data_IF_660675622162
#
_entry.id   IF_660675622162
#
_cell.length_a   1.000
_cell.length_b   1.000
_cell.length_c   1.000
_cell.angle_alpha   90.00
_cell.angle_beta   90.00
_cell.angle_gamma   90.00
#
_symmetry.space_group_name_H-M   'P 1'
#
loop_
_entity.id
_entity.type
_entity.pdbx_description
1 polymer ?
#
# COMPACT_ATOMS: atom_id res chain seq x y z
N UNK A 1 14.26 -12.55 7.50
CA UNK A 1 14.23 -10.74 7.79
C UNK A 1 14.89 -10.33 9.15
N UNK A 2 15.45 -9.17 8.91
CA UNK A 2 16.63 -8.72 10.16
C UNK A 2 15.72 -7.99 10.74
N UNK A 3 16.34 -7.46 12.13
CA UNK A 3 16.09 -6.45 12.84
C UNK A 3 16.67 -4.78 12.06
N UNK A 4 18.03 -4.89 11.40
CA UNK A 4 18.46 -4.03 10.51
C UNK A 4 17.23 -3.54 9.63
N UNK A 5 16.95 -4.60 8.61
CA UNK A 5 15.95 -4.33 7.42
C UNK A 5 14.99 -3.79 8.07
N UNK A 6 14.05 -4.18 9.02
CA UNK A 6 12.80 -3.32 9.87
C UNK A 6 13.04 -2.00 9.93
N UNK A 7 14.57 -1.63 10.70
CA UNK A 7 14.73 -0.50 10.99
C UNK A 7 14.85 0.43 9.24
N UNK A 8 15.99 -0.03 8.51
CA UNK A 8 15.90 0.46 7.57
C UNK A 8 14.58 0.94 6.42
N UNK A 9 13.57 0.05 6.54
CA UNK A 9 12.34 0.17 6.14
C UNK A 9 11.86 1.03 6.71
N UNK A 10 11.41 1.06 8.18
CA UNK A 10 10.89 2.30 8.86
C UNK A 10 11.07 4.05 8.27
N UNK A 11 12.80 4.00 8.17
CA UNK A 11 12.94 5.46 7.65
C UNK A 11 12.87 5.52 6.00
N UNK A 12 12.63 4.20 5.27
CA UNK A 12 12.10 4.67 4.03
C UNK A 12 11.38 5.35 4.14
N UNK A 13 10.35 4.83 4.79
CA UNK A 13 8.64 4.97 4.30
C UNK A 13 8.37 6.31 5.26
N UNK A 14 9.54 7.00 6.21
CA UNK A 14 9.40 7.85 6.37
C UNK A 14 9.72 9.14 6.05
N UNK A 15 10.39 8.99 4.89
CA UNK A 15 10.96 10.04 4.12
C UNK A 15 9.89 10.17 2.81
N UNK A 16 8.40 9.05 2.38
CA UNK A 16 7.58 9.26 1.55
C UNK A 16 6.21 10.73 1.97
N UNK A 17 6.22 11.08 0.65
CA UNK A 17 4.98 12.56 0.98
C UNK A 17 3.95 12.20 1.85
N UNK A 18 3.65 12.75 3.01
CA UNK A 18 2.19 12.88 3.60
C UNK A 18 0.65 12.68 2.65
N UNK A 19 -0.31 11.59 2.81
CA UNK A 19 -1.42 11.63 2.04
C UNK A 19 -2.10 12.66 1.64
N UNK A 20 -1.84 13.81 2.01
CA UNK A 20 -2.10 15.20 2.00
C UNK A 20 -1.52 15.44 0.39
N UNK A 21 -0.60 14.98 0.16
CA UNK A 21 0.36 15.50 -0.92
C UNK A 21 0.75 14.62 -2.27
N UNK A 22 -0.64 13.87 -2.84
CA UNK A 22 -0.54 12.92 -3.78
C UNK A 22 -0.03 13.46 -5.22
N UNK A 23 0.89 13.04 -5.88
CA UNK A 23 1.43 13.69 -6.90
C UNK A 23 -0.15 13.49 -7.82
N UNK A 24 0.13 14.67 -8.81
CA UNK A 24 -0.43 14.35 -10.31
C UNK A 24 -0.59 13.81 -11.26
N UNK A 25 -1.11 12.20 -11.62
CA UNK A 25 -0.65 11.14 -12.09
C UNK A 25 -1.56 11.24 -13.19
N UNK A 26 -1.50 11.27 -14.62
CA UNK A 26 -2.20 11.32 -15.92
C UNK A 26 -2.09 9.40 -15.90
N UNK A 27 -2.97 8.81 -15.38
CA UNK A 27 -2.94 7.50 -16.05
C UNK A 27 -3.17 7.21 -16.91
N UNK A 28 -3.34 7.72 -18.42
CA UNK A 28 -3.60 7.41 -19.23
C UNK A 28 -2.15 7.74 -20.29
N UNK A 29 -1.43 8.31 -19.37
CA UNK A 29 -0.08 8.66 -20.34
C UNK A 29 -0.08 6.82 -21.02
N UNK A 30 1.57 7.55 -22.12
CA UNK A 30 1.56 6.46 -22.88
C UNK A 30 3.10 5.91 -21.72
N UNK A 31 3.60 6.93 -20.46
CA UNK A 31 4.32 6.37 -19.88
C UNK A 31 4.04 5.54 -18.71
N UNK A 32 2.44 5.82 -18.52
CA UNK A 32 2.27 4.58 -17.56
C UNK A 32 1.67 3.33 -18.08
N UNK A 33 0.97 3.29 -19.25
CA UNK A 33 0.82 2.40 -19.74
C UNK A 33 2.48 1.33 -20.40
N UNK A 34 3.53 1.81 -20.84
CA UNK A 34 4.42 1.23 -20.90
C UNK A 34 5.00 0.56 -19.24
N UNK A 35 4.69 1.14 -18.22
CA UNK A 35 5.16 0.77 -16.83
C UNK A 35 4.22 -0.51 -16.77
N UNK A 36 2.81 -0.76 -17.23
CA UNK A 36 1.55 -1.93 -16.89
C UNK A 36 2.30 -2.67 -18.24
N UNK A 37 2.80 -2.25 -18.87
CA UNK A 37 3.30 -3.25 -20.07
C UNK A 37 4.71 -4.36 -19.28
N UNK A 38 5.39 -3.47 -18.86
CA UNK A 38 6.14 -3.93 -18.03
C UNK A 38 6.25 -5.30 -16.95
N UNK A 39 4.52 -5.00 -16.11
CA UNK A 39 4.80 -5.54 -15.25
C UNK A 39 3.96 -6.80 -15.44
N UNK A 40 2.63 -6.78 -17.24
CA UNK A 40 2.59 -7.76 -18.00
C UNK A 40 3.69 -8.85 -18.53
N UNK A 41 4.28 -8.13 -18.99
CA UNK A 41 5.45 -8.83 -19.57
C UNK A 41 6.27 -10.02 -18.84
N UNK A 42 6.46 -9.78 -17.54
CA UNK A 42 7.23 -10.78 -16.50
C UNK A 42 5.77 -11.97 -15.85
N UNK A 43 4.74 -11.64 -16.28
CA UNK A 43 3.79 -12.05 -15.90
C UNK A 43 3.35 -12.05 -14.08
N UNK A 44 4.17 -10.66 -13.72
CA UNK A 44 3.36 -10.44 -12.33
C UNK A 44 2.18 -9.48 -11.72
N UNK A 45 1.57 -9.71 -12.84
CA UNK A 45 0.44 -8.66 -12.96
C UNK A 45 -0.81 -9.57 -11.70
N UNK A 46 -0.80 -10.85 -11.44
CA UNK A 46 -1.24 -11.15 -10.28
C UNK A 46 -0.71 -11.14 -8.95
N UNK A 47 0.35 -10.73 -9.11
CA UNK A 47 1.72 -10.41 -7.80
C UNK A 47 1.37 -8.89 -7.24
N UNK A 48 1.87 -8.29 -8.21
CA UNK A 48 1.73 -6.89 -7.72
C UNK A 48 0.72 -6.11 -8.38
N UNK A 49 0.49 -4.96 -7.92
CA UNK A 49 -0.25 -3.77 -8.15
C UNK A 49 0.52 -2.37 -8.27
N UNK A 50 0.44 -1.53 -8.92
CA UNK A 50 1.13 -0.29 -8.70
C UNK A 50 0.17 0.46 -7.68
N UNK A 51 0.61 1.39 -6.64
CA UNK A 51 0.49 2.46 -5.79
C UNK A 51 1.04 3.74 -5.66
N UNK A 52 0.38 4.21 -5.66
CA UNK A 52 0.96 5.86 -4.91
C UNK A 52 1.70 5.98 -4.10
N UNK A 53 2.98 6.41 -4.06
CA UNK A 53 4.00 6.24 -2.56
C UNK A 53 3.24 7.33 -1.69
N UNK A 54 3.11 7.30 -0.87
CA UNK A 54 2.56 8.28 0.78
C UNK A 54 2.50 7.30 1.70
N UNK A 55 2.36 8.04 2.57
CA UNK A 55 2.47 7.68 4.29
C UNK A 55 1.33 8.40 4.86
N UNK A 56 0.82 7.58 5.61
CA UNK A 56 -0.50 7.84 6.69
C UNK A 56 -0.06 8.73 7.89
N UNK A 57 1.15 8.14 8.47
CA UNK A 57 1.48 8.46 9.70
C UNK A 57 3.05 8.48 9.97
N UNK A 58 4.34 8.83 10.90
CA UNK A 58 5.22 8.69 10.76
C UNK A 58 6.08 7.48 12.29
N UNK A 59 6.48 6.71 11.53
CA UNK A 59 6.92 5.60 12.18
C UNK A 59 7.80 5.66 13.53
N UNK A 60 7.51 5.44 14.71
CA UNK A 60 8.24 5.50 15.95
C UNK A 60 9.81 5.04 15.57
N UNK A 61 10.63 5.77 16.37
CA UNK A 61 11.92 4.22 16.46
C UNK A 61 11.55 2.64 16.78
N UNK A 62 12.33 2.34 16.43
CA UNK A 62 12.37 0.82 16.80
C UNK A 62 10.86 0.04 16.54
N UNK A 63 10.20 0.83 15.66
CA UNK A 63 9.13 0.18 15.15
C UNK A 63 8.73 0.59 13.63
N UNK A 64 7.82 -0.56 12.90
CA UNK A 64 7.43 -0.66 11.53
C UNK A 64 6.38 -0.64 11.14
N UNK A 65 5.40 -0.99 10.30
CA UNK A 65 4.17 -0.51 9.86
C UNK A 65 3.97 -2.18 9.31
N UNK A 66 3.16 -2.89 10.35
CA UNK A 66 2.46 -4.10 9.87
C UNK A 66 1.04 -4.17 9.73
N UNK A 67 0.95 -4.78 9.01
CA UNK A 67 -0.43 -5.16 8.61
C UNK A 67 -0.91 -6.27 9.34
N UNK A 68 -2.02 -6.06 10.30
CA UNK A 68 -2.81 -7.66 10.98
C UNK A 68 -3.78 -7.59 9.63
N UNK A 69 -4.40 -8.96 9.64
CA UNK A 69 -5.98 -9.27 9.10
C UNK A 69 -6.83 -8.67 10.23
N UNK A 70 -8.45 -8.41 9.88
CA UNK A 70 -9.36 -8.35 10.56
C UNK A 70 -10.16 -9.07 10.24
N UNK A 71 -11.32 -9.31 10.82
CA UNK A 71 -12.22 -11.06 10.12
C UNK A 71 -13.44 -10.31 10.30
N UNK A 72 -13.46 -9.11 10.85
CA UNK A 72 -15.16 -8.67 11.02
C UNK A 72 -15.00 -7.50 11.08
N UNK A 73 -15.39 -6.39 10.11
CA UNK A 73 -15.18 -6.48 8.75
C UNK A 73 -14.09 -7.15 8.01
N UNK A 74 -13.86 -7.96 6.91
CA UNK A 74 -13.04 -8.67 6.38
C UNK A 74 -12.35 -7.37 6.27
N UNK A 75 -10.73 -7.62 6.26
CA UNK A 75 -9.71 -6.62 5.71
C UNK A 75 -8.13 -6.38 6.63
N UNK A 76 -7.49 -5.65 6.64
CA UNK A 76 -6.35 -4.94 7.49
C UNK A 76 -6.22 -4.13 7.88
N UNK A 77 -5.30 -4.42 9.44
CA UNK A 77 -5.29 -3.10 9.74
C UNK A 77 -3.84 -3.11 10.27
N UNK A 78 -3.28 -1.57 9.46
CA UNK A 78 -1.44 -1.40 9.71
C UNK A 78 -1.37 -0.07 10.08
N UNK A 79 -0.37 -0.91 11.61
CA UNK A 79 -0.43 0.36 12.08
C UNK A 79 1.37 0.34 12.56
N UNK A 80 1.90 1.19 13.24
CA UNK A 80 3.41 1.13 13.42
C UNK A 80 3.11 0.32 15.18
N UNK A 81 4.50 -0.62 15.06
CA UNK A 81 4.06 -1.66 15.59
C UNK A 81 5.98 -2.08 16.10
N UNK A 82 5.91 -2.44 17.91
CA UNK A 82 7.44 -2.44 17.57
C UNK A 82 8.01 -3.57 17.16
N UNK A 83 9.43 -3.43 16.78
CA UNK A 83 9.80 -4.33 16.01
C UNK A 83 9.88 -6.14 17.53
N UNK A 84 10.32 -5.30 18.47
CA UNK A 84 10.20 -6.58 19.66
C UNK A 84 8.57 -7.68 19.45
N UNK A 85 7.74 -7.35 19.26
CA UNK A 85 6.67 -7.79 19.32
C UNK A 85 6.17 -8.50 18.12
N UNK A 86 7.37 -8.26 16.58
CA UNK A 86 7.02 -9.06 15.55
C UNK A 86 7.68 -10.20 15.49
N UNK A 87 6.99 -10.85 15.01
CA UNK A 87 7.57 -12.28 14.63
C UNK A 87 7.91 -12.55 13.07
N UNK A 88 9.62 -12.48 12.98
CA UNK A 88 10.18 -12.30 12.09
C UNK A 88 9.90 -13.32 10.98
N UNK A 89 9.29 -14.48 11.37
CA UNK A 89 9.55 -15.78 10.61
C UNK A 89 7.85 -15.84 9.66
N UNK A 90 6.53 -14.62 10.44
CA UNK A 90 5.96 -14.72 10.46
C UNK A 90 5.02 -13.61 9.49
N UNK A 91 6.12 -12.81 8.62
CA UNK A 91 5.57 -11.37 7.99
C UNK A 91 6.26 -11.69 6.51
N UNK A 92 5.43 -11.04 5.83
CA UNK A 92 6.27 -11.13 4.35
C UNK A 92 6.32 -8.87 4.15
N UNK A 93 6.68 -9.23 3.08
CA UNK A 93 6.85 -7.47 2.22
C UNK A 93 5.28 -7.18 2.15
N UNK A 94 5.02 -6.29 2.33
CA UNK A 94 3.46 -5.79 1.63
C UNK A 94 3.52 -4.65 0.49
N UNK A 95 4.30 -3.47 0.82
CA UNK A 95 4.80 -2.68 -0.23
C UNK A 95 6.52 -2.89 -0.44
N UNK A 96 7.03 -2.23 -1.76
CA UNK A 96 8.31 -2.44 -2.11
C UNK A 96 8.22 -1.15 -2.77
N UNK A 97 9.19 -0.12 -2.27
CA UNK A 97 9.67 1.23 -2.81
C UNK A 97 11.17 0.88 -3.45
N UNK A 98 11.34 2.18 -4.64
CA UNK A 98 12.86 2.34 -4.73
C UNK A 98 13.28 3.03 -3.29
N UNK A 99 14.70 2.87 -3.22
CA UNK A 99 15.22 2.94 -1.67
C UNK A 99 16.21 3.66 -2.69
N UNK A 100 16.15 5.20 -2.86
CA UNK A 100 17.27 6.12 -3.08
C UNK A 100 18.52 6.33 -2.58
N UNK A 101 18.15 6.29 -1.05
CA UNK A 101 19.25 6.35 -0.35
C UNK A 101 20.61 5.41 -0.44
N UNK A 102 20.55 3.59 -0.47
CA UNK A 102 21.08 3.16 -1.31
C UNK A 102 21.60 3.25 -2.35
N UNK A 103 23.10 3.25 -2.56
CA UNK A 103 24.36 3.33 -3.34
C UNK A 103 23.32 3.20 -4.78
N UNK A 104 22.45 1.81 -5.28
CA UNK A 104 22.01 0.83 -6.38
C UNK A 104 20.43 1.50 -6.66
N UNK A 105 19.79 2.50 -5.87
CA UNK A 105 18.43 2.32 -6.06
C UNK A 105 17.08 1.61 -5.88
N UNK A 106 17.76 0.50 -5.24
CA UNK A 106 17.17 -0.97 -5.16
C UNK A 106 15.75 -1.17 -4.35
N UNK A 107 14.36 -1.98 -4.96
CA UNK A 107 13.60 -1.92 -4.25
C UNK A 107 13.96 -2.38 -2.94
N UNK A 108 12.94 -2.06 -2.09
CA UNK A 108 12.75 -2.21 -0.51
C UNK A 108 11.40 -1.98 -0.02
N UNK A 109 11.38 -3.31 1.02
CA UNK A 109 10.14 -3.42 1.66
C UNK A 109 10.20 -1.97 2.30
N UNK A 110 9.03 -1.40 2.56
CA UNK A 110 8.33 -0.15 3.06
C UNK A 110 7.34 -0.52 4.30
N UNK A 111 6.40 -1.51 3.92
CA UNK A 111 5.54 -1.56 5.00
C UNK A 111 5.43 -3.64 5.16
N UNK A 112 4.97 -4.13 5.51
CA UNK A 112 4.86 -5.66 6.22
C UNK A 112 3.57 -5.66 6.19
N UNK A 113 2.98 -7.21 6.45
CA UNK A 113 1.94 -8.06 6.61
C UNK A 113 2.30 -8.82 7.43
N UNK A 114 1.42 -9.32 8.41
CA UNK A 114 1.63 -10.89 9.11
C UNK A 114 1.24 -11.78 8.05
N UNK A 115 1.73 -13.23 8.64
CA UNK A 115 1.47 -14.19 7.73
C UNK A 115 2.86 -14.07 6.80
N UNK A 116 2.68 -15.97 6.40
CA UNK A 116 4.12 -16.27 5.70
C UNK A 116 3.56 -15.88 4.13
N UNK A 117 4.95 -15.20 3.50
CA UNK A 117 4.90 -15.02 2.36
C UNK A 117 3.97 -16.39 1.16
N UNK A 118 3.65 -16.11 0.41
CA UNK A 118 2.61 -17.10 -0.43
C UNK A 118 3.73 -17.37 -1.39
N UNK A 119 3.35 -18.92 -1.31
CA UNK A 119 4.45 -20.10 -1.22
C UNK A 119 5.04 -20.46 -2.92
N UNK A 120 4.47 -19.38 -3.89
CA UNK A 120 4.46 -19.49 -4.89
C UNK A 120 5.15 -18.10 -6.34
N UNK A 121 5.74 -17.68 -5.49
CA UNK A 121 6.06 -16.37 -5.95
C UNK A 121 7.64 -16.44 -6.89
N UNK A 122 7.75 -17.64 -7.61
CA UNK A 122 8.39 -17.09 -9.21
C UNK A 122 8.35 -16.13 -9.86
N UNK A 123 9.15 -14.82 -9.48
CA UNK A 123 9.28 -13.83 -10.55
C UNK A 123 10.73 -13.66 -10.95
N UNK A 124 11.02 -13.71 -12.69
CA UNK A 124 12.07 -13.53 -13.44
C UNK A 124 12.52 -12.27 -13.00
N UNK A 125 14.06 -12.49 -12.63
CA UNK A 125 14.42 -11.52 -11.86
C UNK A 125 14.84 -9.62 -12.26
N UNK A 126 14.97 -10.23 -14.02
CA UNK A 126 14.92 -9.27 -14.91
C UNK A 126 13.49 -8.28 -14.81
N UNK A 127 12.33 -9.03 -14.45
CA UNK A 127 11.38 -7.64 -13.62
C UNK A 127 11.70 -6.62 -12.86
N UNK A 128 12.11 -6.83 -11.76
CA UNK A 128 12.64 -5.92 -10.80
C UNK A 128 13.43 -4.84 -11.39
N UNK A 129 14.47 -4.91 -12.28
CA UNK A 129 15.55 -4.62 -12.64
C UNK A 129 15.29 -3.41 -13.65
N UNK A 130 14.41 -3.66 -15.11
CA UNK A 130 13.54 -3.15 -15.76
C UNK A 130 12.10 -2.03 -14.94
N UNK A 131 11.60 -2.45 -13.99
CA UNK A 131 10.73 -1.97 -13.37
C UNK A 131 11.36 -0.87 -12.80
N UNK A 132 12.69 -0.82 -11.94
CA UNK A 132 13.30 0.00 -11.60
C UNK A 132 13.84 0.92 -12.10
N UNK A 133 14.37 0.84 -13.09
CA UNK A 133 15.02 1.55 -14.70
C UNK A 133 14.34 2.15 -15.49
N UNK A 134 12.96 1.60 -15.54
CA UNK A 134 12.03 2.60 -15.86
C UNK A 134 11.39 3.52 -15.03
N UNK A 135 11.24 3.25 -13.84
CA UNK A 135 11.04 4.32 -13.08
C UNK A 135 11.80 5.53 -13.04
N UNK A 136 12.76 5.13 -12.64
CA UNK A 136 14.19 6.07 -12.85
C UNK A 136 14.44 7.21 -14.20
N UNK A 137 13.81 6.38 -15.47
CA UNK A 137 13.77 7.50 -16.73
C UNK A 137 12.85 8.41 -16.91
N UNK A 138 11.81 7.81 -16.23
CA UNK A 138 10.56 9.12 -16.05
C UNK A 138 10.59 9.62 -14.54
N UNK A 139 11.61 9.35 -13.57
CA UNK A 139 11.92 10.72 -12.70
C UNK A 139 10.85 10.14 -11.48
N UNK A 140 10.24 8.93 -11.42
CA UNK A 140 8.91 7.99 -10.95
C UNK A 140 9.15 7.26 -9.67
N UNK A 141 11.00 7.48 -9.71
CA UNK A 141 11.05 6.48 -8.06
C UNK A 141 10.26 6.91 -6.86
N UNK A 142 9.82 8.15 -6.87
CA UNK A 142 9.14 8.31 -5.33
C UNK A 142 7.83 8.51 -5.87
N UNK A 143 7.24 8.22 -7.26
CA UNK A 143 5.59 8.21 -7.02
C UNK A 143 4.99 6.78 -7.09
N UNK A 144 5.80 5.72 -7.69
CA UNK A 144 5.34 4.21 -7.90
C UNK A 144 6.04 3.71 -6.59
N UNK A 145 5.17 2.58 -6.29
CA UNK A 145 5.81 1.19 -5.23
C UNK A 145 5.12 -0.05 -6.08
N UNK A 146 5.45 -1.19 -5.65
CA UNK A 146 5.09 -2.37 -5.91
C UNK A 146 4.27 -2.30 -4.72
N UNK A 147 2.80 -2.71 -4.65
CA UNK A 147 1.62 -3.77 -3.60
C UNK A 147 1.73 -5.17 -3.87
N UNK A 148 2.11 -5.59 -2.74
CA UNK A 148 1.87 -7.47 -3.01
C UNK A 148 0.76 -7.75 -2.84
N UNK A 149 0.00 -8.35 -3.61
CA UNK A 149 -1.16 -9.14 -3.42
C UNK A 149 -1.68 -10.17 -3.12
N UNK A 150 -2.07 -10.19 -1.63
CA UNK A 150 -1.88 -11.71 -0.71
C UNK A 150 -3.38 -10.96 0.13
N UNK A 151 -4.32 -11.96 0.37
CA UNK A 151 -5.21 -12.11 1.02
C UNK A 151 -6.25 -11.40 0.88
N UNK A 152 -6.30 -10.57 -0.09
CA UNK A 152 -7.62 -9.45 -1.03
C UNK A 152 -8.49 -10.21 -2.19
N UNK A 153 -9.54 -10.25 -1.88
CA UNK A 153 -10.30 -10.88 -3.02
C UNK A 153 -11.32 -9.81 -3.93
N UNK A 154 -11.12 -8.30 -3.33
CA UNK A 154 -11.45 -7.73 -4.42
C UNK A 154 -11.07 -6.29 -4.34
N UNK A 155 -11.78 -5.08 -4.70
CA UNK A 155 -11.66 -3.87 -4.44
C UNK A 155 -11.96 -3.41 -2.95
N UNK A 156 -10.51 -2.60 -2.33
CA UNK A 156 -10.54 -2.36 -1.08
C UNK A 156 -10.64 -0.79 -0.66
N UNK A 157 -10.98 -0.54 0.17
CA UNK A 157 -11.23 1.10 0.70
C UNK A 157 -10.55 1.35 2.02
N UNK A 158 -9.51 2.28 1.89
CA UNK A 158 -8.70 2.70 2.77
C UNK A 158 -9.13 3.72 3.74
N UNK A 159 -8.86 3.46 4.88
CA UNK A 159 -9.02 5.03 5.83
C UNK A 159 -7.79 4.92 6.70
N UNK A 160 -7.40 6.38 6.91
CA UNK A 160 -6.27 6.51 7.35
C UNK A 160 -6.76 7.11 8.73
N UNK A 161 -6.12 7.01 9.82
CA UNK A 161 -6.08 7.47 11.13
C UNK A 161 -4.47 7.51 11.38
N UNK A 162 -4.51 9.00 12.41
CA UNK A 162 -3.14 8.82 13.09
C UNK A 162 -2.25 7.81 13.81
N UNK A 163 -3.23 6.89 14.16
CA UNK A 163 -2.59 5.26 14.67
C UNK A 163 -2.48 4.37 13.87
N UNK A 164 -2.77 4.35 12.88
CA UNK A 164 -2.60 3.31 11.55
C UNK A 164 -3.60 3.64 10.12
N UNK A 165 -3.39 2.85 9.56
CA UNK A 165 -4.66 2.57 8.40
C UNK A 165 -5.37 1.84 8.03
N UNK A 166 -6.53 1.53 8.03
CA UNK A 166 -7.36 0.35 8.21
C UNK A 166 -7.90 0.08 6.69
N UNK A 167 -7.65 -0.91 5.89
CA UNK A 167 -8.09 -1.37 4.67
C UNK A 167 -9.36 -2.41 4.75
N UNK A 168 -10.06 -2.24 3.91
CA UNK A 168 -11.78 -2.89 4.31
C UNK A 168 -11.60 -3.54 2.87
N UNK A 169 -12.56 -4.45 3.01
CA UNK A 169 -13.40 -4.40 1.02
C UNK A 169 -14.81 -3.59 1.05
N UNK A 170 -14.52 -3.24 -0.17
CA UNK A 170 -15.70 -2.28 -0.72
C UNK A 170 -16.97 -2.89 -0.25
N UNK A 171 -17.40 -4.11 0.02
CA UNK A 171 -18.60 -4.31 0.09
C UNK A 171 -18.76 -4.43 1.33
N UNK A 172 -18.43 -3.68 2.27
CA UNK A 172 -18.31 -3.78 3.55
C UNK A 172 -18.52 -2.11 3.82
N UNK A 173 -18.45 -1.35 2.43
CA UNK A 173 -18.49 0.45 3.18
C UNK A 173 -19.55 0.78 2.35
N UNK A 174 -20.22 1.72 3.33
CA UNK A 174 -21.45 2.40 2.78
C UNK A 174 -21.07 4.16 2.96
N UNK A 175 -22.20 4.88 2.16
CA UNK A 175 -22.15 6.27 2.40
C UNK A 175 -21.79 6.50 1.32
N UNK A 176 -21.63 8.06 1.12
CA UNK A 176 -21.15 9.08 0.17
C UNK A 176 -19.91 9.77 0.77
N UNK A 177 -19.06 9.34 0.16
CA UNK A 177 -17.46 10.14 0.25
C UNK A 177 -16.50 10.31 -0.64
N UNK A 178 -15.87 11.70 -0.50
CA UNK A 178 -15.11 11.94 -1.71
C UNK A 178 -13.55 11.22 -1.13
N UNK A 179 -12.94 10.49 -3.18
CA UNK A 179 -12.15 9.45 -2.80
C UNK A 179 -11.23 9.88 -3.46
N UNK A 180 -9.88 9.17 -3.61
CA UNK A 180 -8.92 9.93 -4.27
C UNK A 180 -8.19 7.68 -5.25
N UNK A 181 -7.87 7.92 -6.09
CA UNK A 181 -7.75 6.52 -6.56
C UNK A 181 -5.78 6.26 -6.36
N UNK A 182 -5.34 5.52 -5.53
CA UNK A 182 -3.60 5.50 -5.33
C UNK A 182 -3.59 4.37 -5.69
N UNK A 183 -4.43 3.31 -6.06
CA UNK A 183 -3.70 1.99 -6.63
C UNK A 183 -4.43 1.46 -7.55
N UNK A 184 -3.58 0.63 -8.60
CA UNK A 184 -4.18 0.31 -9.94
C UNK A 184 -3.88 -1.10 -10.12
N UNK A 185 -4.80 -2.19 -9.82
CA UNK A 185 -4.36 -3.05 -10.35
C UNK A 185 -4.52 -3.90 -12.12
N UNK A 186 -3.33 -4.32 -12.94
CA UNK A 186 -3.03 -4.69 -13.86
C UNK A 186 -3.92 -5.75 -14.84
N UNK A 187 -4.75 -5.51 -15.84
CA UNK A 187 -5.13 -6.90 -16.58
C UNK A 187 -4.85 -6.99 -17.81
N UNK A 188 -5.10 -7.97 -18.67
CA UNK A 188 -4.89 -8.20 -20.03
C UNK A 188 -6.34 -8.20 -20.47
N UNK A 189 -6.70 -7.61 -21.44
CA UNK A 189 -7.80 -7.87 -22.11
C UNK A 189 -7.69 -7.71 -23.92
N UNK A 190 -8.03 -8.98 -24.51
CA UNK A 190 -7.75 -8.83 -25.80
C UNK A 190 -6.42 -8.38 -26.02
N UNK A 191 -5.22 -9.04 -25.16
CA UNK A 191 -3.87 -8.77 -25.61
C UNK A 191 -3.70 -6.88 -25.24
N UNK A 192 -4.25 -6.30 -24.76
CA UNK A 192 -4.28 -5.02 -24.62
C UNK A 192 -3.74 -4.91 -22.92
N UNK A 193 -3.27 -4.27 -22.50
CA UNK A 193 -2.89 -3.93 -20.92
C UNK A 193 -4.16 -2.90 -20.46
N UNK A 194 -4.35 -3.05 -19.96
CA UNK A 194 -6.34 -2.22 -18.80
C UNK A 194 -5.63 -2.19 -17.25
N UNK A 195 -6.06 -0.93 -16.74
CA UNK A 195 -5.85 -0.79 -15.38
C UNK A 195 -7.25 -0.98 -14.64
N UNK A 196 -7.69 -1.62 -13.74
CA UNK A 196 -8.71 -1.25 -12.85
C UNK A 196 -8.15 -0.53 -11.67
N UNK A 197 -8.75 0.43 -11.97
CA UNK A 197 -8.00 1.32 -10.93
C UNK A 197 -9.12 0.94 -9.47
N UNK A 198 -8.41 0.73 -8.66
CA UNK A 198 -8.84 0.70 -7.15
C UNK A 198 -8.85 1.92 -6.47
N UNK A 199 -10.00 2.53 -5.86
CA UNK A 199 -10.11 3.63 -5.14
C UNK A 199 -9.87 3.21 -3.69
N UNK A 200 -8.75 3.97 -3.46
CA UNK A 200 -8.15 3.10 -2.11
C UNK A 200 -7.78 4.59 -0.88
N UNK A 201 -8.18 5.38 -1.16
CA UNK A 201 -8.07 6.90 -0.48
C UNK A 201 -9.40 7.83 -0.30
N UNK A 202 -9.95 7.57 0.67
CA UNK A 202 -11.15 8.01 1.08
C UNK A 202 -10.85 9.26 1.98
N UNK A 203 -11.42 10.26 1.37
CA UNK A 203 -11.60 11.80 2.25
C UNK A 203 -12.76 11.76 2.39
N UNK A 204 -13.41 12.56 3.74
CA UNK A 204 -14.58 12.50 4.68
C UNK A 204 -14.62 14.20 4.45
N UNK A 205 -15.38 14.96 3.91
CA UNK A 205 -15.51 16.27 4.16
C UNK A 205 -14.27 17.14 4.07
N UNK A 206 -13.40 17.10 2.73
CA UNK A 206 -12.33 17.89 3.19
C UNK A 206 -10.76 18.12 3.84
N UNK A 207 -10.87 16.90 4.57
CA UNK A 207 -10.00 16.22 5.37
C UNK A 207 -10.10 14.57 5.18
N UNK A 208 -8.76 14.06 4.97
CA UNK A 208 -8.60 13.02 5.93
C UNK A 208 -9.34 12.41 6.89
N UNK A 209 -9.90 12.12 7.97
CA UNK A 209 -10.68 11.30 8.90
C UNK A 209 -9.49 11.18 9.41
N UNK A 210 -8.73 12.40 9.72
CA UNK A 210 -8.34 12.38 11.18
C UNK A 210 -9.13 12.45 12.18
N UNK A 211 -9.37 11.21 12.76
CA UNK A 211 -10.29 11.13 13.97
C UNK A 211 -9.50 12.02 15.07
N UNK A 212 -8.76 12.91 15.17
CA UNK A 212 -8.23 13.52 15.85
C UNK A 212 -9.23 14.23 16.76
N UNK A 213 -10.81 13.92 17.02
CA UNK A 213 -11.95 14.17 17.67
C UNK A 213 -12.44 13.50 18.86
N UNK A 214 -12.07 12.36 18.74
CA UNK A 214 -12.18 10.96 19.14
C UNK A 214 -11.35 10.34 19.48
N UNK A 215 -10.25 9.83 20.69
CA UNK A 215 -9.78 8.93 21.03
C UNK A 215 -9.53 7.53 21.04
N UNK A 216 -9.31 7.40 19.43
CA UNK A 216 -8.83 6.12 18.88
C UNK A 216 -7.64 5.78 19.14
N UNK A 217 -7.89 3.94 19.85
CA UNK A 217 -6.71 3.73 20.73
C UNK A 217 -6.59 2.18 19.69
N UNK A 218 -7.09 1.60 19.10
CA UNK A 218 -7.93 0.68 18.70
C UNK A 218 -8.37 0.32 17.73
N UNK A 219 -8.20 -0.90 17.03
CA UNK A 219 -9.12 -0.91 15.32
C UNK A 219 -10.72 -1.37 16.09
N UNK A 220 -10.72 -1.93 16.73
CA UNK A 220 -12.28 -1.19 17.29
C UNK A 220 -12.72 0.30 17.72
N UNK A 221 -11.82 0.35 18.20
CA UNK A 221 -12.10 2.68 18.04
C UNK A 221 -12.34 2.63 17.06
N UNK A 222 -11.55 2.38 15.75
CA UNK A 222 -11.66 2.84 14.48
C UNK A 222 -12.97 2.47 13.85
N UNK A 223 -13.45 1.15 13.92
CA UNK A 223 -14.14 0.22 13.39
C UNK A 223 -15.72 0.82 14.36
N UNK A 224 -15.45 1.47 15.39
CA UNK A 224 -17.14 1.86 15.92
C UNK A 224 -17.35 3.24 15.45
N UNK A 225 -16.05 4.28 15.59
CA UNK A 225 -16.57 5.11 15.09
C UNK A 225 -16.74 5.35 13.13
N UNK A 226 -16.49 3.95 12.43
CA UNK A 226 -16.94 4.21 11.01
C UNK A 226 -18.80 3.77 10.83
N UNK A 227 -19.02 3.11 12.24
CA UNK A 227 -20.05 2.39 12.04
C UNK A 227 -21.13 3.80 13.02
N UNK A 228 -20.71 4.37 13.64
CA UNK A 228 -21.33 5.58 14.07
C UNK A 228 -21.37 6.44 13.51
N UNK A 229 -20.53 6.74 12.13
CA UNK A 229 -20.92 8.12 10.75
C UNK A 229 -21.67 6.94 9.49
N UNK A 230 -22.35 6.02 9.81
CA UNK A 230 -23.03 5.04 8.74
C UNK A 230 -21.68 4.85 7.66
N UNK A 231 -20.45 5.03 7.81
CA UNK A 231 -19.54 4.56 6.51
C UNK A 231 -19.41 2.96 6.82
N UNK A 232 -19.83 2.45 7.75
CA UNK A 232 -19.33 1.06 7.93
C UNK A 232 -21.32 0.12 7.95
N UNK A 233 -21.16 -0.99 7.09
CA UNK A 233 -22.38 -2.01 7.19
C UNK A 233 -22.63 -2.46 8.05
#
# INVERSE_FOLDING_TARGET
>A
MTKETLIASARLHNQFPPNTSFPQIDVLSEGFKELCAIITKYNAQSRFRLRLLHRHTTIPKEQILLGTSITKPPGFWTRPTPISDVDLQNIHPHIISVDNEARNGRLFPSEFREGPPASNWSIESGFFTEFTDYLRVKGWENIFRLEIIQGQTGKMIEFSFDIGSLLLEEAEVSGQFESQETAWTIRVRDGAVDKDGETRCVIIQGQHLRATKMLVKSVSDVLKVLRDEGVLL
#
